data_IF_257321049743
#
_entry.id   IF_257321049743
#
_cell.length_a   1.000
_cell.length_b   1.000
_cell.length_c   1.000
_cell.angle_alpha   90.00
_cell.angle_beta   90.00
_cell.angle_gamma   90.00
#
_symmetry.space_group_name_H-M   'P 1'
#
loop_
_entity.id
_entity.type
_entity.pdbx_description
1 polymer ?
#
# COMPACT_ATOMS: atom_id res chain seq x y z
N UNK A 1 17.61 10.17 -12.56
CA UNK A 1 17.81 9.37 -10.93
C UNK A 1 16.36 9.98 -10.76
N UNK A 2 15.60 8.92 -10.30
CA UNK A 2 14.31 9.25 -9.70
C UNK A 2 14.26 8.43 -8.38
N UNK A 3 13.97 10.01 -7.64
CA UNK A 3 14.06 9.59 -5.87
C UNK A 3 12.89 9.36 -5.22
N UNK A 4 12.23 8.69 -4.46
CA UNK A 4 11.08 8.60 -3.94
C UNK A 4 11.65 8.30 -2.57
N UNK A 5 10.55 9.07 -1.83
CA UNK A 5 10.72 8.69 0.22
C UNK A 5 9.40 7.62 0.40
N UNK A 6 9.72 6.67 1.11
CA UNK A 6 8.94 5.92 1.85
C UNK A 6 8.75 6.03 3.31
N UNK A 7 7.26 6.57 3.54
CA UNK A 7 7.12 7.20 4.84
C UNK A 7 6.25 6.30 5.31
N UNK A 8 6.28 6.25 7.33
CA UNK A 8 5.97 5.52 8.01
C UNK A 8 5.48 6.51 8.76
N UNK A 9 3.63 6.63 9.32
CA UNK A 9 3.04 7.32 10.01
C UNK A 9 2.54 6.53 11.49
N UNK A 10 2.15 6.76 12.51
CA UNK A 10 1.80 6.24 13.52
C UNK A 10 0.73 7.01 13.60
N UNK A 11 -0.91 6.39 13.54
CA UNK A 11 -2.08 6.79 13.73
C UNK A 11 -2.42 7.05 15.24
N UNK A 12 -2.51 8.29 15.64
CA UNK A 12 -2.68 9.16 16.88
C UNK A 12 -3.69 9.18 17.49
N UNK A 13 -4.19 9.22 16.13
CA UNK A 13 -6.24 9.58 16.50
C UNK A 13 -7.29 9.36 15.64
N UNK A 14 -8.48 9.06 15.91
CA UNK A 14 -9.49 8.80 15.24
C UNK A 14 -9.47 9.19 13.99
N UNK A 15 -9.55 7.97 12.53
CA UNK A 15 -9.81 8.44 11.38
C UNK A 15 -10.68 8.63 10.99
N UNK A 16 -11.45 9.63 10.15
CA UNK A 16 -12.27 9.73 9.55
C UNK A 16 -12.10 9.45 7.86
N UNK A 17 -12.54 8.35 6.97
CA UNK A 17 -12.25 8.27 5.49
C UNK A 17 -12.78 6.30 5.80
N UNK A 18 -12.16 5.75 4.40
CA UNK A 18 -11.79 4.89 3.99
C UNK A 18 -11.31 3.86 5.18
N UNK A 19 -12.07 2.51 5.42
CA UNK A 19 -11.49 1.97 6.31
C UNK A 19 -9.97 0.66 6.08
N UNK A 20 -9.85 0.85 4.45
CA UNK A 20 -8.74 -0.31 4.05
C UNK A 20 -7.31 0.79 3.77
N UNK A 21 -7.78 2.18 3.84
CA UNK A 21 -6.06 2.79 3.28
C UNK A 21 -6.76 4.40 3.31
N UNK A 22 -5.90 5.32 3.44
CA UNK A 22 -5.85 7.07 3.46
C UNK A 22 -5.56 6.90 2.18
N UNK A 23 -6.39 7.94 1.61
CA UNK A 23 -6.56 8.10 0.33
C UNK A 23 -4.91 8.96 -0.39
N UNK A 24 -4.48 9.02 -1.67
CA UNK A 24 -3.67 9.59 -1.80
C UNK A 24 -3.53 10.94 -1.71
N UNK A 25 -4.74 11.56 -2.43
CA UNK A 25 -5.71 13.15 -2.26
C UNK A 25 -5.16 13.36 -0.41
N UNK A 26 -6.04 12.73 0.40
CA UNK A 26 -6.12 12.96 1.55
C UNK A 26 -4.33 13.18 2.24
N UNK A 27 -3.49 12.53 1.79
CA UNK A 27 -2.02 13.00 1.69
C UNK A 27 -1.57 13.72 1.33
N UNK A 28 -1.76 13.99 0.41
CA UNK A 28 -1.57 15.15 -1.09
C UNK A 28 -1.73 16.50 0.17
N UNK A 29 -2.76 16.48 0.28
CA UNK A 29 -3.37 17.88 0.91
C UNK A 29 -2.91 17.99 2.20
N UNK A 30 -2.81 16.88 3.00
CA UNK A 30 -2.27 17.37 4.15
C UNK A 30 -0.49 18.01 4.09
N UNK A 31 -0.05 17.42 2.81
CA UNK A 31 1.85 17.83 3.19
C UNK A 31 1.81 19.04 2.21
N UNK A 32 0.86 19.15 0.99
CA UNK A 32 0.84 20.30 0.26
C UNK A 32 0.47 21.35 1.34
N UNK A 33 -0.13 21.45 2.35
CA UNK A 33 -0.11 22.56 3.38
C UNK A 33 0.68 23.14 3.95
N UNK A 34 1.89 22.49 3.87
CA UNK A 34 3.10 22.99 4.57
C UNK A 34 4.45 23.24 3.91
N UNK A 35 3.83 22.73 2.24
CA UNK A 35 5.10 23.02 1.21
C UNK A 35 4.70 24.17 0.67
N UNK A 36 5.74 25.03 0.03
CA UNK A 36 5.93 26.14 -0.86
C UNK A 36 4.99 25.71 -1.99
N UNK A 37 4.81 26.70 -2.92
CA UNK A 37 3.62 26.55 -3.97
C UNK A 37 4.36 25.46 -5.27
N UNK A 38 5.41 25.70 -5.00
CA UNK A 38 6.00 25.09 -6.31
C UNK A 38 6.47 23.16 -6.14
N UNK A 39 6.79 23.20 -4.92
CA UNK A 39 7.23 22.06 -4.17
C UNK A 39 6.07 21.25 -4.23
N UNK A 40 4.80 21.98 -3.60
CA UNK A 40 3.30 21.60 -3.54
C UNK A 40 3.09 21.37 -5.06
N UNK A 41 2.95 21.64 -6.06
CA UNK A 41 2.70 21.23 -7.44
C UNK A 41 3.08 20.37 -7.79
N UNK A 42 4.41 20.04 -7.74
CA UNK A 42 5.41 18.71 -8.28
C UNK A 42 4.91 17.69 -7.13
N UNK A 43 4.53 17.90 -5.87
CA UNK A 43 4.15 16.49 -5.31
C UNK A 43 3.19 15.54 -5.58
N UNK A 44 3.56 14.26 -5.96
CA UNK A 44 2.94 13.25 -6.08
C UNK A 44 3.05 11.98 -4.59
N UNK A 45 1.62 11.59 -4.36
CA UNK A 45 1.33 10.57 -3.16
C UNK A 45 1.01 9.35 -3.53
N UNK A 46 0.91 8.29 -3.36
CA UNK A 46 0.56 7.25 -3.42
C UNK A 46 -0.76 6.81 -2.03
N UNK A 47 -1.70 6.39 -2.42
CA UNK A 47 -2.25 5.67 -1.31
C UNK A 47 -1.50 5.56 -0.51
N UNK A 48 -2.47 5.30 1.21
CA UNK A 48 -1.46 5.11 2.12
C UNK A 48 -2.12 3.70 2.87
N UNK A 49 -1.50 2.70 2.97
CA UNK A 49 -2.08 1.42 3.85
C UNK A 49 -1.98 1.19 5.08
N UNK A 50 -2.60 0.81 5.31
CA UNK A 50 -2.97 0.95 6.96
C UNK A 50 -2.08 -0.50 7.54
N UNK A 51 -1.22 -0.48 8.45
CA UNK A 51 -0.07 -1.72 8.90
C UNK A 51 -0.44 -1.56 10.44
N UNK A 52 -0.77 -3.30 10.83
CA UNK A 52 -1.45 -3.04 12.18
C UNK A 52 0.63 -3.05 12.87
N UNK A 53 0.83 -2.41 14.02
CA UNK A 53 1.65 -2.44 14.80
C UNK A 53 2.25 -4.42 15.33
N UNK A 54 2.87 -4.87 14.29
CA UNK A 54 2.71 -6.33 14.70
C UNK A 54 4.52 -6.77 14.40
N UNK A 55 4.62 -8.26 14.64
CA UNK A 55 5.51 -8.47 14.12
C UNK A 55 5.72 -9.54 12.37
N UNK A 56 6.39 -9.22 11.50
CA UNK A 56 6.67 -9.55 10.55
C UNK A 56 7.85 -10.61 9.95
N UNK A 57 7.62 -11.21 9.02
CA UNK A 57 8.26 -12.13 8.27
C UNK A 57 9.04 -11.48 6.90
N UNK A 58 10.18 -11.30 6.30
CA UNK A 58 10.59 -11.11 5.23
C UNK A 58 10.57 -12.50 4.68
N UNK A 59 9.94 -12.68 3.69
CA UNK A 59 9.77 -13.99 2.75
C UNK A 59 10.63 -13.82 1.91
N UNK A 60 11.71 -15.47 1.94
CA UNK A 60 12.62 -15.93 1.43
C UNK A 60 14.01 -15.61 2.26
N UNK A 61 13.72 -14.53 3.31
CA UNK A 61 15.31 -14.37 4.13
C UNK A 61 14.84 -15.78 5.59
N UNK A 62 13.69 -15.30 5.92
CA UNK A 62 13.42 -15.79 7.14
C UNK A 62 13.95 -14.80 8.58
N UNK A 63 14.69 -13.66 7.85
CA UNK A 63 14.32 -12.58 8.78
C UNK A 63 13.25 -12.08 9.60
N UNK A 64 12.73 -11.57 10.80
CA UNK A 64 11.44 -10.64 11.26
C UNK A 64 11.89 -9.82 10.98
N UNK A 65 10.80 -8.79 11.27
CA UNK A 65 11.04 -7.81 11.41
C UNK A 65 9.89 -6.65 12.67
N UNK A 66 9.72 -5.59 12.51
CA UNK A 66 8.49 -4.83 13.47
C UNK A 66 8.20 -3.51 12.55
N UNK A 67 6.46 -3.81 12.61
CA UNK A 67 6.11 -2.82 11.43
C UNK A 67 6.20 -1.22 12.15
N UNK A 68 7.09 -1.15 13.23
CA UNK A 68 7.00 0.34 13.28
C UNK A 68 8.37 1.08 12.93
N UNK A 69 8.63 0.25 12.19
CA UNK A 69 10.07 0.64 11.29
C UNK A 69 10.21 0.31 9.97
N UNK A 70 11.01 0.92 9.21
CA UNK A 70 11.38 0.75 7.69
C UNK A 70 12.05 -0.25 7.43
N UNK A 71 12.40 -1.24 6.80
CA UNK A 71 13.74 -2.27 6.40
C UNK A 71 14.11 -1.37 5.28
N UNK A 72 15.14 -2.40 5.21
CA UNK A 72 15.71 -1.76 3.65
C UNK A 72 15.27 -1.61 2.45
N UNK A 73 14.96 -0.90 1.13
CA UNK A 73 14.71 -1.58 -0.12
C UNK A 73 16.08 -1.79 -0.77
N UNK A 74 16.26 -2.86 -1.12
CA UNK A 74 17.15 -3.51 -2.37
C UNK A 74 16.89 -3.85 -3.65
N UNK A 75 15.31 -4.57 -3.34
CA UNK A 75 15.06 -4.84 -4.98
C UNK A 75 13.62 -4.23 -4.97
N UNK A 76 13.12 -4.24 -6.41
CA UNK A 76 12.26 -3.75 -7.25
C UNK A 76 10.56 -4.05 -6.23
N UNK A 77 10.97 -5.57 -5.79
CA UNK A 77 9.50 -6.00 -4.77
C UNK A 77 9.64 -5.88 -3.58
N UNK A 78 10.35 -5.51 -2.84
CA UNK A 78 10.45 -4.58 -1.38
C UNK A 78 9.82 -3.70 -1.71
N UNK A 79 9.37 -2.60 -2.46
CA UNK A 79 8.26 -1.82 -2.48
C UNK A 79 7.02 -2.06 -2.44
N UNK A 80 7.00 -3.20 -2.78
CA UNK A 80 5.83 -3.98 -2.48
C UNK A 80 4.51 -5.14 -1.28
N UNK A 81 6.03 -5.32 -0.07
CA UNK A 81 6.11 -5.50 1.14
C UNK A 81 4.89 -5.90 1.20
N UNK A 82 4.57 -4.14 1.99
CA UNK A 82 2.85 -3.87 2.44
C UNK A 82 1.88 -3.83 1.71
N UNK A 83 1.78 -3.41 0.16
CA UNK A 83 1.15 -3.86 -0.16
C UNK A 83 0.00 -4.87 -0.82
N UNK A 84 0.25 -5.87 -0.24
CA UNK A 84 -0.53 -7.67 -0.41
C UNK A 84 -1.28 -7.18 0.49
N UNK A 85 -2.36 -7.26 0.08
CA UNK A 85 -3.98 -7.18 0.53
C UNK A 85 -4.07 -8.60 1.65
N UNK A 86 -3.50 -9.68 1.14
CA UNK A 86 -3.57 -11.19 2.21
C UNK A 86 -2.28 -10.69 3.61
N UNK A 87 -1.81 -9.54 3.80
CA UNK A 87 -0.71 -9.56 4.51
C UNK A 87 0.09 -11.13 5.02
N UNK A 88 0.46 -11.33 3.79
CA UNK A 88 1.09 -12.27 3.99
C UNK A 88 2.42 -12.59 4.82
N UNK A 89 2.82 -11.19 4.83
CA UNK A 89 4.40 -10.61 5.72
C UNK A 89 3.89 -10.45 7.28
N UNK A 90 2.64 -10.95 7.52
CA UNK A 90 2.48 -11.06 9.06
C UNK A 90 2.48 -12.42 9.19
N UNK A 91 3.28 -12.71 10.77
CA UNK A 91 3.47 -14.06 11.40
C UNK A 91 2.65 -15.19 11.75
N UNK A 92 2.61 -16.27 10.66
CA UNK A 92 1.45 -17.29 10.97
C UNK A 92 0.03 -17.01 12.27
N UNK A 93 1.23 -17.04 13.96
CA UNK A 93 0.36 -16.70 14.53
C UNK A 93 -0.69 -15.30 15.21
N UNK A 94 -0.11 -14.79 14.11
CA UNK A 94 -1.24 -13.81 14.21
C UNK A 94 -2.25 -13.93 13.61
N UNK A 95 -3.20 -13.30 13.60
CA UNK A 95 -4.99 -13.25 13.02
C UNK A 95 -4.87 -12.67 12.10
N UNK A 96 -4.01 -12.81 11.14
CA UNK A 96 -4.81 -11.71 9.68
C UNK A 96 -5.65 -11.25 9.51
N UNK A 97 -7.05 -11.81 9.61
CA UNK A 97 -7.98 -11.28 9.16
C UNK A 97 -8.94 -10.64 10.45
N UNK A 98 -7.95 -10.25 11.80
CA UNK A 98 -8.18 -9.83 12.51
C UNK A 98 -7.51 -8.36 12.43
N UNK A 99 -6.06 -8.48 11.92
CA UNK A 99 -5.52 -7.49 11.53
C UNK A 99 -5.66 -6.88 10.27
N UNK A 100 -6.43 -6.66 9.77
CA UNK A 100 -7.31 -6.08 8.10
C UNK A 100 -7.84 -5.03 8.27
N UNK A 101 -8.40 -5.05 9.66
CA UNK A 101 -9.81 -3.75 9.78
C UNK A 101 -8.86 -3.31 11.06
N UNK A 102 -9.78 -1.80 11.07
CA UNK A 102 -9.56 -1.13 12.42
C UNK A 102 -10.89 -0.86 13.10
N UNK A 103 -10.58 -1.23 14.30
CA UNK A 103 -12.14 -0.77 15.32
C UNK A 103 -12.57 0.35 15.29
N UNK A 104 -14.29 0.13 14.83
CA UNK A 104 -14.84 1.56 14.71
C UNK A 104 -15.13 1.79 16.11
N UNK A 105 -15.60 3.14 15.89
CA UNK A 105 -15.77 4.35 16.49
C UNK A 105 -17.18 4.81 16.40
N UNK A 106 -17.86 5.71 17.12
CA UNK A 106 -19.07 6.60 16.86
C UNK A 106 -18.75 7.62 17.26
N UNK A 107 -18.71 8.78 17.35
CA UNK A 107 -18.42 10.48 17.41
C UNK A 107 -19.68 11.17 16.86
N UNK A 108 -20.87 11.66 17.94
CA UNK A 108 -22.10 11.87 17.46
C UNK A 108 -22.72 10.83 16.08
N UNK A 109 -22.88 11.88 14.95
CA UNK A 109 -22.74 11.10 13.37
C UNK A 109 -22.34 10.58 12.88
N UNK A 110 -20.95 10.78 13.29
CA UNK A 110 -19.65 10.06 12.60
C UNK A 110 -18.99 8.86 12.84
N UNK A 111 -19.31 8.15 11.80
CA UNK A 111 -18.27 6.36 12.07
C UNK A 111 -16.84 7.10 11.45
N UNK A 112 -15.76 6.65 13.29
CA UNK A 112 -14.44 6.90 12.76
C UNK A 112 -13.56 5.29 13.21
N UNK A 113 -12.28 5.66 12.47
CA UNK A 113 -11.36 4.13 12.91
C UNK A 113 -10.60 4.70 14.06
N UNK A 114 -10.87 3.89 15.29
CA UNK A 114 -9.91 3.92 15.99
C UNK A 114 -8.31 3.64 15.85
N UNK A 115 -7.16 4.29 16.48
CA UNK A 115 -5.67 4.29 16.27
C UNK A 115 -4.81 3.14 16.75
N UNK A 116 -5.94 2.49 17.42
CA UNK A 116 -5.57 1.17 18.25
C UNK A 116 -6.62 0.61 18.29
N UNK A 117 -6.33 -1.23 17.89
CA UNK A 117 -7.25 -2.53 17.91
C UNK A 117 -6.85 -3.36 19.59
N UNK A 118 -8.29 -3.67 19.76
CA UNK A 118 -7.99 -4.30 21.57
C UNK A 118 -8.54 -5.89 20.89
N UNK A 119 -7.55 -6.89 21.44
CA UNK A 119 -7.89 -7.99 21.33
C UNK A 119 -7.98 -8.76 22.82
N UNK A 120 -9.06 -9.66 22.73
CA UNK A 120 -9.28 -10.73 23.82
C UNK A 120 -7.71 -11.48 23.98
N UNK A 121 -7.60 -12.42 25.07
CA UNK A 121 -6.59 -12.95 25.16
C UNK A 121 -7.15 -14.57 25.89
N UNK A 122 -6.89 -15.43 25.75
CA UNK A 122 -7.51 -16.69 26.42
C UNK A 122 -7.31 -16.33 27.96
N UNK A 123 -8.57 -17.13 28.61
CA UNK A 123 -8.28 -16.75 30.52
C UNK A 123 -6.95 -17.10 31.24
N UNK A 124 -6.80 -17.76 30.67
CA UNK A 124 -5.46 -18.60 31.44
C UNK A 124 -4.33 -17.92 31.23
N UNK A 125 -4.57 -16.49 30.70
CA UNK A 125 -2.91 -15.59 30.31
C UNK A 125 -3.23 -14.16 31.50
N UNK A 126 -2.51 -14.25 31.83
CA UNK A 126 -1.90 -13.44 33.15
C UNK A 126 -2.80 -11.82 32.83
N UNK A 127 -2.67 -11.55 31.15
CA UNK A 127 -3.18 -10.09 30.50
C UNK A 127 -4.33 -10.74 30.06
N UNK A 128 -5.88 -9.94 29.79
CA UNK A 128 -6.94 -10.62 28.97
C UNK A 128 -6.86 -9.68 27.98
N UNK A 129 -6.27 -8.89 27.45
CA UNK A 129 -6.13 -8.38 26.54
C UNK A 129 -5.12 -7.93 25.98
N UNK A 130 -4.69 -7.92 24.41
CA UNK A 130 -3.43 -6.95 23.93
C UNK A 130 -4.50 -5.90 22.53
N UNK A 131 -3.23 -4.99 22.61
CA UNK A 131 -3.15 -3.71 21.41
C UNK A 131 -2.74 -3.37 20.91
N UNK A 132 -2.89 -3.19 19.82
CA UNK A 132 -2.33 -2.74 18.61
C UNK A 132 -2.70 -1.79 18.14
N UNK A 133 -1.54 -0.77 18.23
CA UNK A 133 -1.33 0.64 17.16
C UNK A 133 -1.27 0.73 15.22
N UNK A 134 -2.28 1.30 14.91
CA UNK A 134 -2.45 1.15 13.59
C UNK A 134 -0.87 2.44 12.79
N UNK A 135 -0.54 1.83 11.73
CA UNK A 135 0.22 2.72 11.16
C UNK A 135 0.12 3.13 9.66
N UNK A 136 0.58 3.96 9.43
CA UNK A 136 -0.14 4.29 7.65
C UNK A 136 1.58 4.33 7.16
N UNK A 137 1.81 3.68 5.94
CA UNK A 137 2.36 3.38 4.92
C UNK A 137 2.52 4.40 3.64
N UNK A 138 2.83 4.86 3.12
CA UNK A 138 3.34 5.46 1.75
C UNK A 138 4.19 6.38 1.38
N UNK A 139 4.19 6.18 -0.37
CA UNK A 139 5.29 6.50 -0.89
C UNK A 139 5.20 8.18 -1.34
N UNK A 140 5.95 9.21 -1.36
CA UNK A 140 5.68 10.67 -1.55
C UNK A 140 7.53 10.72 -2.73
N UNK A 141 6.87 11.50 -4.03
CA UNK A 141 8.02 11.87 -5.11
C UNK A 141 7.47 12.97 -5.51
N UNK A 142 8.60 13.39 -6.61
CA UNK A 142 8.03 15.08 -7.20
C UNK A 142 8.28 14.50 -8.71
N UNK A 143 7.59 15.71 -9.53
CA UNK A 143 7.94 15.40 -10.76
C UNK A 143 8.92 16.86 -11.06
N UNK A 144 10.91 16.51 -10.71
CA UNK A 144 11.37 17.21 -10.80
C UNK A 144 12.05 16.94 -9.14
N UNK A 145 13.77 17.87 -9.46
CA UNK A 145 14.78 17.54 -8.67
C UNK A 145 14.29 18.19 -7.46
N UNK A 146 14.80 17.91 -6.21
CA UNK A 146 14.55 18.92 -4.85
C UNK A 146 12.97 18.65 -4.21
N UNK A 147 12.25 18.16 -4.86
CA UNK A 147 10.84 18.11 -3.78
C UNK A 147 10.76 17.05 -2.56
N UNK A 148 11.61 15.91 -2.79
CA UNK A 148 11.76 14.96 -2.15
C UNK A 148 13.79 14.91 -1.88
N UNK A 149 13.73 14.35 -0.36
CA UNK A 149 12.92 13.80 0.69
C UNK A 149 12.61 14.92 1.58
N UNK A 150 11.33 15.30 1.72
CA UNK A 150 10.65 16.12 2.81
C UNK A 150 11.37 15.74 4.27
N UNK A 151 11.14 16.76 4.98
CA UNK A 151 11.79 17.42 6.31
C UNK A 151 10.79 16.76 7.40
N UNK A 152 11.35 16.10 8.53
CA UNK A 152 10.33 15.50 9.34
C UNK A 152 9.52 16.66 9.67
N UNK A 153 9.70 18.17 9.96
CA UNK A 153 9.09 19.29 10.09
C UNK A 153 8.09 19.18 9.25
N UNK A 154 8.48 19.07 7.92
CA UNK A 154 7.06 18.79 7.00
C UNK A 154 6.51 17.44 7.38
N UNK A 155 6.72 16.33 7.86
CA UNK A 155 5.94 15.01 7.98
C UNK A 155 4.97 14.63 9.09
N UNK A 156 5.93 15.71 10.26
CA UNK A 156 5.19 15.01 11.48
C UNK A 156 4.01 15.89 11.71
N UNK A 157 3.00 15.17 12.71
CA UNK A 157 1.78 15.79 13.23
C UNK A 157 0.92 16.16 11.89
N UNK A 158 0.87 15.31 11.04
CA UNK A 158 -0.08 15.95 9.83
C UNK A 158 -1.62 15.36 10.04
N UNK A 159 -2.07 15.84 9.92
CA UNK A 159 -4.12 15.59 9.85
C UNK A 159 -4.41 14.88 8.36
N UNK A 160 -4.81 13.77 8.16
CA UNK A 160 -5.43 13.21 6.98
C UNK A 160 -6.98 12.69 7.50
N UNK A 161 -8.01 12.74 5.97
CA UNK A 161 -9.20 12.35 6.12
C UNK A 161 -10.06 13.26 6.17
N UNK A 162 -11.46 12.93 6.80
CA UNK A 162 -12.68 13.99 7.03
C UNK A 162 -12.00 14.34 8.53
N UNK A 163 -13.23 15.48 8.58
CA UNK A 163 -13.27 16.47 10.17
C UNK A 163 -11.85 16.48 10.96
N UNK A 164 -11.11 16.90 10.04
CA UNK A 164 -9.44 17.15 10.71
C UNK A 164 -9.12 18.28 11.97
N UNK A 165 -10.33 19.04 11.42
CA UNK A 165 -10.76 20.66 12.97
C UNK A 165 -11.49 20.31 13.51
N UNK A 166 -11.76 18.62 13.61
CA UNK A 166 -12.39 18.53 14.66
C UNK A 166 -11.27 17.16 15.87
N UNK A 167 -10.07 17.30 15.52
CA UNK A 167 -9.20 16.66 16.03
C UNK A 167 -9.24 15.32 15.29
N UNK A 168 -9.78 14.87 14.12
CA UNK A 168 -9.34 13.66 13.67
C UNK A 168 -8.45 13.39 12.87
N UNK A 169 -7.97 12.45 12.78
CA UNK A 169 -6.35 12.12 11.30
C UNK A 169 -5.67 12.32 11.84
N UNK A 170 -4.86 12.66 13.03
CA UNK A 170 -3.67 12.97 13.52
C UNK A 170 -2.69 11.77 13.05
N UNK A 171 -1.76 11.74 12.60
CA UNK A 171 -0.31 10.97 12.56
C UNK A 171 0.63 11.60 12.95
N UNK A 172 1.66 10.90 13.26
CA UNK A 172 2.96 10.93 13.94
C UNK A 172 4.06 10.51 12.90
N UNK A 173 4.94 11.10 12.69
CA UNK A 173 5.93 10.35 11.69
C UNK A 173 7.06 9.43 12.82
N UNK A 174 6.75 8.03 12.02
CA UNK A 174 7.40 6.68 12.59
C UNK A 174 8.95 6.83 12.18
N UNK A 175 8.67 6.91 10.99
CA UNK A 175 10.03 6.22 10.13
C UNK A 175 9.85 6.94 8.64
N UNK A 176 11.55 6.87 8.02
CA UNK A 176 11.06 7.50 6.72
C UNK A 176 12.45 6.88 5.97
N UNK A 177 12.15 6.79 4.40
CA UNK A 177 13.91 6.28 3.87
C UNK A 177 13.70 6.78 2.57
N UNK A 178 14.75 6.87 2.04
CA UNK A 178 14.90 7.51 0.21
C UNK A 178 15.88 6.45 -0.07
N UNK A 179 14.51 6.54 -1.60
CA UNK A 179 15.05 5.15 -1.96
C UNK A 179 15.21 5.71 -3.75
N UNK A 180 16.14 5.42 -4.14
CA UNK A 180 16.94 5.87 -5.88
C UNK A 180 16.09 4.64 -6.59
N UNK A 181 14.86 5.03 -7.66
CA UNK A 181 14.65 3.69 -8.24
C UNK A 181 15.41 2.98 -8.92
N UNK A 182 16.47 3.53 -9.97
CA UNK A 182 17.23 3.30 -11.05
C UNK A 182 18.20 2.44 -10.12
N UNK A 183 18.68 2.27 -8.82
CA UNK A 183 19.58 1.70 -8.53
C UNK A 183 19.18 0.49 -7.71
N UNK A 184 17.98 -0.06 -7.63
CA UNK A 184 17.39 -1.20 -7.31
C UNK A 184 17.60 -2.45 -7.96
N UNK A 185 17.56 -3.48 -7.45
CA UNK A 185 18.13 -4.76 -8.00
C UNK A 185 16.35 -5.29 -8.96
N UNK A 186 16.40 -5.14 -10.16
CA UNK A 186 15.13 -5.57 -11.07
C UNK A 186 15.31 -7.13 -11.76
N UNK A 187 16.43 -7.81 -11.32
CA UNK A 187 16.80 -9.02 -11.91
C UNK A 187 15.21 -10.35 -11.94
N UNK A 188 14.29 -9.95 -11.62
CA UNK A 188 13.38 -10.49 -11.33
C UNK A 188 12.33 -10.13 -12.73
N UNK A 189 12.35 -9.08 -12.94
CA UNK A 189 11.45 -8.04 -14.15
C UNK A 189 12.70 -7.68 -15.25
N UNK A 190 13.94 -8.29 -15.24
CA UNK A 190 14.65 -8.06 -16.14
C UNK A 190 15.01 -9.40 -17.12
N UNK A 191 14.58 -10.41 -17.15
CA UNK A 191 14.74 -11.79 -17.39
C UNK A 191 13.55 -12.14 -18.17
N UNK A 192 13.48 -11.88 -19.47
CA UNK A 192 12.43 -11.31 -20.10
C UNK A 192 12.39 -12.42 -21.09
N UNK A 193 13.45 -13.45 -21.33
CA UNK A 193 13.71 -14.85 -22.51
C UNK A 193 12.62 -15.68 -22.49
N UNK A 194 11.79 -16.19 -21.18
CA UNK A 194 11.05 -17.13 -21.00
C UNK A 194 9.84 -16.47 -20.24
N UNK A 195 9.87 -15.66 -19.94
CA UNK A 195 8.66 -15.41 -18.67
C UNK A 195 6.94 -14.51 -19.14
N UNK A 196 6.06 -14.62 -19.43
CA UNK A 196 5.06 -13.89 -19.76
C UNK A 196 5.03 -12.92 -18.40
N UNK A 197 4.86 -11.59 -18.23
CA UNK A 197 4.78 -10.58 -16.82
C UNK A 197 3.35 -10.45 -17.09
N UNK A 198 2.76 -9.79 -15.62
CA UNK A 198 1.19 -9.80 -15.85
C UNK A 198 1.51 -8.44 -14.29
N UNK A 199 0.67 -7.82 -14.94
CA UNK A 199 0.61 -6.37 -14.05
C UNK A 199 -0.52 -6.67 -12.88
N UNK A 200 -0.01 -6.14 -12.25
CA UNK A 200 -0.95 -6.09 -10.47
C UNK A 200 -1.74 -5.00 -10.01
N UNK A 201 -2.84 -4.58 -10.48
CA UNK A 201 -3.06 -2.79 -10.00
C UNK A 201 -3.01 -2.69 -8.59
N UNK A 202 -2.45 -1.56 -8.01
CA UNK A 202 -2.94 -1.73 -6.55
C UNK A 202 -3.32 -0.18 -6.18
N UNK A 203 -3.40 0.53 -6.82
CA UNK A 203 -4.70 1.85 -6.58
C UNK A 203 -5.29 1.84 -8.11
N UNK A 204 -6.77 2.28 -8.11
CA UNK A 204 -7.75 2.15 -9.22
C UNK A 204 -6.99 3.14 -10.58
N UNK A 205 -7.60 2.67 -11.75
CA UNK A 205 -6.63 3.29 -12.36
C UNK A 205 -7.70 4.21 -13.35
N UNK A 206 -7.68 5.50 -13.40
CA UNK A 206 -8.73 6.60 -13.82
C UNK A 206 -8.66 6.29 -14.89
N UNK A 207 -9.65 6.29 -16.45
CA UNK A 207 -10.32 6.25 -17.17
C UNK A 207 -11.33 7.82 -18.02
N UNK A 208 -11.63 8.37 -17.00
CA UNK A 208 -12.38 9.40 -16.77
C UNK A 208 -12.93 10.83 -15.78
N UNK A 209 -12.42 11.71 -15.45
CA UNK A 209 -13.31 12.50 -14.28
C UNK A 209 -13.89 13.61 -14.45
N UNK A 210 -14.37 13.84 -13.78
CA UNK A 210 -15.38 15.21 -13.73
C UNK A 210 -14.74 16.10 -13.46
N UNK A 211 -13.78 16.31 -12.92
CA UNK A 211 -13.01 17.49 -12.50
C UNK A 211 -12.28 18.11 -13.54
N UNK A 212 -12.80 19.55 -13.57
CA UNK A 212 -12.04 20.50 -14.62
C UNK A 212 -10.39 19.96 -14.84
N UNK A 213 -10.30 20.06 -16.27
CA UNK A 213 -8.69 19.95 -16.78
C UNK A 213 -8.45 18.72 -16.84
N UNK A 214 -9.14 17.80 -16.25
CA UNK A 214 -9.06 15.78 -16.15
C UNK A 214 -9.24 15.45 -17.71
N UNK A 215 -8.07 14.53 -18.21
CA UNK A 215 -7.84 13.86 -19.42
C UNK A 215 -8.43 12.51 -19.20
N UNK A 216 -10.01 12.49 -20.86
CA UNK A 216 -10.47 11.21 -20.44
C UNK A 216 -8.75 10.34 -21.46
N UNK A 217 -8.98 9.29 -20.93
CA UNK A 217 -7.93 7.82 -20.93
C UNK A 217 -8.90 7.02 -21.38
N UNK A 218 -7.97 6.19 -22.12
CA UNK A 218 -7.95 4.86 -22.43
C UNK A 218 -7.44 3.48 -21.60
N UNK A 219 -7.84 2.21 -21.32
CA UNK A 219 -6.81 1.11 -20.85
C UNK A 219 -5.40 1.38 -21.83
N UNK A 220 -4.74 1.20 -20.84
CA UNK A 220 -3.21 1.21 -21.77
C UNK A 220 -3.12 0.28 -23.03
N UNK A 221 -2.48 -0.03 -24.00
CA UNK A 221 -2.58 -1.06 -24.96
C UNK A 221 -1.44 -1.98 -24.66
N UNK A 222 -0.86 -1.73 -23.87
CA UNK A 222 0.33 -2.83 -23.11
C UNK A 222 -0.25 -3.75 -22.27
N UNK A 223 -1.79 -3.14 -22.02
CA UNK A 223 -2.59 -4.20 -20.99
C UNK A 223 -2.99 -5.39 -21.66
N UNK A 224 -2.90 -6.33 -22.08
CA UNK A 224 -3.15 -7.39 -22.51
C UNK A 224 -4.53 -8.14 -21.78
N UNK A 225 -5.61 -7.71 -21.79
CA UNK A 225 -7.14 -8.17 -20.91
C UNK A 225 -7.73 -9.43 -21.83
N UNK A 226 -7.56 -10.44 -21.65
CA UNK A 226 -8.40 -11.77 -22.07
C UNK A 226 -10.01 -11.96 -21.42
N UNK A 227 -10.40 -11.17 -20.62
CA UNK A 227 -11.67 -10.91 -19.75
C UNK A 227 -12.07 -9.10 -19.71
N UNK A 228 -13.12 -8.97 -19.52
CA UNK A 228 -13.78 -7.65 -19.07
C UNK A 228 -12.77 -7.05 -17.62
N UNK A 229 -12.50 -5.42 -17.92
CA UNK A 229 -12.16 -5.35 -16.78
C UNK A 229 -13.12 -5.10 -15.37
N UNK A 230 -13.43 -5.07 -14.52
CA UNK A 230 -14.20 -4.80 -13.32
C UNK A 230 -14.01 -2.87 -13.17
N UNK A 231 -15.30 -2.24 -13.49
CA UNK A 231 -15.44 -0.40 -13.35
C UNK A 231 -15.25 -0.74 -12.14
N UNK A 232 -14.82 0.45 -11.31
CA UNK A 232 -15.19 1.19 -10.39
C UNK A 232 -15.84 2.78 -10.18
N UNK A 233 -16.70 3.34 -9.92
CA UNK A 233 -16.84 4.67 -9.63
C UNK A 233 -16.38 5.19 -8.56
N UNK A 234 -15.37 5.93 -8.27
CA UNK A 234 -14.51 6.54 -7.22
C UNK A 234 -15.14 8.03 -7.27
N UNK A 235 -15.18 8.97 -5.98
CA UNK A 235 -15.48 10.54 -5.56
C UNK A 235 -13.89 11.21 -5.30
N UNK A 236 -13.82 12.35 -6.40
CA UNK A 236 -12.42 13.13 -5.65
C UNK A 236 -13.21 14.12 -4.85
N UNK A 237 -13.01 14.31 -4.27
CA UNK A 237 -13.04 15.64 -2.82
C UNK A 237 -12.49 16.87 -3.47
N UNK A 238 -12.68 18.23 -3.79
CA UNK A 238 -11.45 19.36 -3.85
C UNK A 238 -12.05 20.86 -2.79
N UNK A 239 -11.49 20.96 -2.60
CA UNK A 239 -12.12 22.18 -1.48
C UNK A 239 -13.97 21.36 -1.18
N UNK A 240 -14.85 22.16 -1.58
CA UNK A 240 -16.31 21.52 -0.94
C UNK A 240 -17.00 20.82 -2.20
N UNK A 241 -16.43 20.95 -3.56
CA UNK A 241 -16.59 20.06 -5.00
C UNK A 241 -16.43 18.39 -4.69
N UNK A 242 -17.57 17.67 -5.37
CA UNK A 242 -17.17 16.61 -5.24
C UNK A 242 -17.09 15.66 -6.94
N UNK A 243 -16.44 15.09 -7.37
CA UNK A 243 -16.57 14.78 -9.12
C UNK A 243 -16.25 13.42 -9.02
N UNK A 244 -16.99 13.26 -10.06
CA UNK A 244 -17.40 11.25 -9.91
C UNK A 244 -16.09 11.27 -10.85
N UNK A 245 -15.24 9.96 -10.66
CA UNK A 245 -14.18 9.07 -11.38
C UNK A 245 -14.48 7.61 -11.69
N UNK A 246 -14.74 7.85 -12.88
CA UNK A 246 -14.52 6.10 -13.42
C UNK A 246 -13.16 5.48 -13.62
N UNK A 247 -13.72 4.52 -12.60
CA UNK A 247 -11.78 3.72 -13.06
C UNK A 247 -12.08 2.38 -13.91
N UNK A 248 -10.80 1.88 -13.88
CA UNK A 248 -10.27 0.21 -13.42
C UNK A 248 -10.03 0.31 -12.04
N UNK A 249 -10.67 -0.98 -11.58
CA UNK A 249 -10.79 -1.37 -9.93
C UNK A 249 -9.31 -1.68 -9.95
N UNK A 250 -8.70 -1.41 -8.79
CA UNK A 250 -7.54 -2.23 -8.05
C UNK A 250 -7.85 -3.85 -7.88
N UNK A 251 -6.85 -4.30 -7.44
CA UNK A 251 -6.64 -5.49 -7.09
C UNK A 251 -7.17 -7.04 -8.21
N UNK A 252 -6.94 -6.15 -9.32
CA UNK A 252 -7.28 -6.93 -10.86
C UNK A 252 -5.76 -7.19 -11.45
N UNK A 253 -5.49 -8.14 -12.49
CA UNK A 253 -4.10 -8.53 -12.54
C UNK A 253 -4.24 -8.73 -14.32
N UNK A 254 -3.72 -7.99 -15.21
CA UNK A 254 -3.39 -8.19 -16.01
C UNK A 254 -2.00 -8.82 -17.35
N UNK A 255 -2.77 -9.06 -18.31
CA UNK A 255 -1.11 -9.71 -18.94
C UNK A 255 -0.48 -8.47 -19.26
N UNK A 256 0.81 -8.14 -19.58
CA UNK A 256 2.19 -7.46 -19.86
C UNK A 256 2.22 -7.66 -21.27
N UNK A 257 2.33 -6.77 -22.32
CA UNK A 257 1.97 -7.22 -23.61
C UNK A 257 3.40 -5.87 -24.22
N UNK A 258 3.60 -4.90 -23.04
CA UNK A 258 4.84 -4.15 -23.67
C UNK A 258 6.37 -5.10 -23.72
N UNK A 259 6.99 -4.24 -24.27
CA UNK A 259 8.53 -4.27 -24.53
C UNK A 259 9.57 -3.81 -23.86
N UNK A 260 9.11 -2.66 -22.75
CA UNK A 260 10.29 -2.66 -21.68
C UNK A 260 9.54 -2.92 -20.07
N UNK A 261 9.78 -3.82 -19.55
CA UNK A 261 9.22 -4.15 -18.18
C UNK A 261 9.60 -3.45 -17.05
N UNK A 262 10.99 -3.07 -17.06
CA UNK A 262 11.60 -2.18 -16.10
C UNK A 262 11.48 -1.02 -16.37
N UNK A 263 11.34 -0.17 -17.45
CA UNK A 263 10.58 0.89 -17.50
C UNK A 263 9.17 1.30 -16.88
N UNK A 264 8.38 0.28 -17.27
CA UNK A 264 6.62 0.15 -16.89
C UNK A 264 7.22 0.15 -15.56
N UNK A 265 7.51 -0.83 -14.87
CA UNK A 265 7.47 -1.49 -13.63
C UNK A 265 7.85 0.30 -12.90
N UNK A 266 8.77 0.86 -12.79
CA UNK A 266 9.47 1.97 -12.64
C UNK A 266 8.10 3.46 -12.74
N UNK A 267 7.56 2.94 -13.95
CA UNK A 267 6.19 4.10 -14.21
C UNK A 267 5.21 3.37 -13.47
N UNK A 268 4.64 2.04 -12.67
CA UNK A 268 3.81 1.97 -11.67
C UNK A 268 4.31 2.20 -10.39
N UNK A 269 5.30 2.16 -10.12
CA UNK A 269 5.75 2.79 -8.96
C UNK A 269 5.08 4.61 -8.30
N UNK A 270 5.67 4.83 -9.50
CA UNK A 270 5.33 6.84 -10.11
C UNK A 270 4.15 6.82 -9.96
N UNK A 271 2.84 5.80 -10.64
CA UNK A 271 1.89 6.09 -11.01
C UNK A 271 1.54 6.59 -12.55
N UNK A 272 0.67 6.18 -12.48
CA UNK A 272 0.55 6.93 -14.36
C UNK A 272 -1.23 7.03 -14.73
N UNK A 273 -1.36 7.87 -15.33
CA UNK A 273 -2.63 8.56 -16.02
C UNK A 273 -3.04 9.71 -15.18
N UNK A 274 -3.99 9.62 -15.37
CA UNK A 274 -5.04 11.25 -14.81
C UNK A 274 -4.87 10.84 -13.44
N UNK A 275 -5.16 12.24 -12.48
CA UNK A 275 -5.04 11.72 -10.74
C UNK A 275 -3.75 11.23 -10.51
N UNK A 276 -2.86 10.77 -11.34
CA UNK A 276 -1.35 9.95 -10.76
C UNK A 276 -0.88 10.50 -9.36
N UNK A 277 -0.70 11.96 -9.51
CA UNK A 277 0.13 12.50 -8.31
C UNK A 277 -0.98 12.49 -7.06
N UNK A 278 -2.35 11.95 -7.30
CA UNK A 278 -3.25 11.75 -5.91
C UNK A 278 -3.40 10.32 -5.59
N UNK A 279 -2.55 9.47 -6.16
CA UNK A 279 -2.06 8.51 -5.83
C UNK A 279 -3.09 7.07 -6.70
N UNK A 280 -3.56 7.53 -7.68
CA UNK A 280 -4.22 6.75 -8.87
C UNK A 280 -3.13 6.24 -9.91
N UNK A 281 -3.07 5.12 -10.41
CA UNK A 281 -2.64 4.37 -10.91
C UNK A 281 -1.66 4.00 -10.73
N UNK A 282 -1.46 3.49 -9.46
CA UNK A 282 0.06 2.61 -9.16
C UNK A 282 -0.67 0.96 -8.96
N UNK A 283 0.71 0.37 -9.63
CA UNK A 283 0.30 -1.29 -10.23
C UNK A 283 2.15 -1.44 -10.06
N UNK A 284 2.10 -2.94 -10.18
CA UNK A 284 3.20 -3.70 -9.99
C UNK A 284 3.13 -4.51 -11.11
N UNK A 285 4.57 -4.74 -12.08
CA UNK A 285 4.90 -6.01 -13.14
C UNK A 285 5.46 -6.73 -12.31
N UNK A 286 5.09 -7.86 -12.83
CA UNK A 286 6.12 -9.23 -12.13
C UNK A 286 5.86 -10.80 -12.61
N UNK A 287 6.63 -11.40 -12.99
CA UNK A 287 6.45 -12.68 -13.72
C UNK A 287 4.88 -13.33 -13.59
N UNK A 288 5.06 -13.90 -14.72
CA UNK A 288 3.32 -14.95 -14.35
C UNK A 288 3.69 -15.83 -14.12
N UNK A 289 3.70 -16.43 -13.36
CA UNK A 289 4.08 -17.92 -12.43
C UNK A 289 4.63 -17.60 -11.29
N UNK A 290 4.81 -16.83 -10.98
CA UNK A 290 5.67 -16.34 -9.30
C UNK A 290 4.37 -16.16 -8.55
N UNK A 291 3.64 -17.13 -7.34
CA UNK A 291 2.86 -16.91 -6.27
C UNK A 291 2.88 -15.18 -6.16
N UNK A 292 2.17 -14.23 -5.58
CA UNK A 292 2.38 -13.09 -4.89
C UNK A 292 3.99 -13.34 -3.89
N UNK A 293 4.04 -14.49 -3.40
CA UNK A 293 5.55 -14.34 -2.67
C UNK A 293 5.25 -16.23 -2.80
N UNK A 294 6.59 -16.50 -2.91
CA UNK A 294 7.52 -17.86 -3.13
C UNK A 294 7.30 -18.54 -1.40
N UNK A 295 6.50 -19.65 -1.22
CA UNK A 295 5.96 -20.45 -0.51
C UNK A 295 8.08 -21.03 0.11
N UNK A 296 8.34 -20.58 1.22
CA UNK A 296 9.71 -21.77 1.42
C UNK A 296 8.79 -22.88 1.88
N UNK A 297 9.09 -24.28 1.39
CA UNK A 297 8.55 -25.13 1.71
C UNK A 297 8.82 -25.83 2.82
N UNK A 298 9.81 -25.00 3.84
CA UNK A 298 10.02 -25.40 5.15
C UNK A 298 9.24 -25.93 6.02
N UNK A 299 7.97 -25.43 5.78
CA UNK A 299 6.85 -25.24 6.30
C UNK A 299 5.41 -27.10 6.23
N UNK A 300 6.10 -27.06 5.30
CA UNK A 300 5.09 -27.96 4.36
C UNK A 300 5.50 -29.46 4.80
N UNK A 301 6.48 -29.72 4.81
CA UNK A 301 6.71 -31.37 5.13
C UNK A 301 6.87 -31.90 6.90
N UNK A 302 6.57 -30.89 7.63
CA UNK A 302 6.52 -31.34 8.87
C UNK A 302 4.86 -31.54 9.21
N UNK A 303 4.29 -30.69 8.24
CA UNK A 303 2.81 -31.44 8.46
C UNK A 303 1.98 -33.02 7.89
N UNK A 304 2.94 -33.07 7.04
CA UNK A 304 2.94 -34.84 6.01
C UNK A 304 3.48 -35.91 6.54
N UNK A 305 4.78 -35.67 7.61
CA UNK A 305 5.22 -36.28 8.48
C UNK A 305 4.72 -37.13 9.49
N UNK A 306 3.74 -35.97 10.41
CA UNK A 306 3.00 -36.43 11.32
C UNK A 306 1.88 -37.07 10.83
N UNK A 307 1.03 -36.40 9.75
CA UNK A 307 -0.10 -37.43 9.69
C UNK A 307 0.09 -39.37 9.41
N UNK A 308 1.21 -39.46 8.77
CA UNK A 308 1.79 -40.76 8.67
C UNK A 308 1.99 -41.22 9.76
N UNK A 309 2.61 -40.83 10.53
CA UNK A 309 3.17 -41.65 12.01
C UNK A 309 1.99 -41.90 12.78
N UNK A 310 0.45 -41.42 12.60
CA UNK A 310 -0.20 -41.89 13.51
C UNK A 310 -1.63 -42.92 12.39
N UNK A 311 -1.27 -42.76 11.34
CA UNK A 311 -2.11 -43.83 10.56
C UNK A 311 -1.25 -45.41 11.09
N UNK A 312 0.11 -45.20 10.90
CA UNK A 312 0.82 -46.43 11.35
C UNK A 312 0.69 -47.12 12.87
N UNK A 313 0.37 -46.47 14.05
CA UNK A 313 0.04 -46.79 14.96
C UNK A 313 -1.08 -47.43 15.04
N UNK A 314 -2.47 -47.93 14.57
CA UNK A 314 -3.56 -48.05 14.69
C UNK A 314 -3.90 -49.30 14.07
N UNK A 315 -2.73 -49.98 13.62
CA UNK A 315 -3.01 -51.50 12.98
C UNK A 315 -2.20 -52.61 13.73
#
# INVERSE_FOLDING_TARGET
MTLIQEVLFELETDYFGHPYYVSGHALFTALARRLDDDAGRSLCVSNGVFLPGEYGRIVGTGSSFYTTGLEPVETYDDLFRFRDAAQRWLLDSRPRDAHNTLDLQSHGDRLTFSPTCRFGKPAENQYSKRSVTWHVHCYIHGEGDGVVPLSESVLDGLRVGGARNHGLGEVRLTDSQTIELESLDYSRVRNWDEDRFHIELLSPYVLRSQHPGAGDQSVPWWWDCPHELRRRRERLVVGDDVFDVDTVDHGQRVMFAGDDPVSTAVNGVRRVGTHSKFGFGEFRVRPAGDDRVTWSDEGSSAHRTRSRRSEEAEL
#
